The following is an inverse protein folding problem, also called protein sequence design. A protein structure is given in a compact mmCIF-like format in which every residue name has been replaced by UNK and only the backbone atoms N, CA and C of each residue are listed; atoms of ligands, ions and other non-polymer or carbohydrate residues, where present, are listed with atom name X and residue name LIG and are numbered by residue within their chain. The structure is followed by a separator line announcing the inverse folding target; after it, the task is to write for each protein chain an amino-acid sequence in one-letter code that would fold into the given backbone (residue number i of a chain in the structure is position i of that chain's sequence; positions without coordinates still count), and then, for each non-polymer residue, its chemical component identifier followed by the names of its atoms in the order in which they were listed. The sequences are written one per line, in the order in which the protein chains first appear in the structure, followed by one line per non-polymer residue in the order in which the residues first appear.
data_IF_592993360034
#
_entry.id   IF_592993360034
#
_cell.length_a   1.000
_cell.length_b   1.000
_cell.length_c   1.000
_cell.angle_alpha   90.00
_cell.angle_beta   90.00
_cell.angle_gamma   90.00
#
_symmetry.space_group_name_H-M   'P 1'
#
loop_
_entity.id
_entity.type
_entity.pdbx_description
1 polymer ?
#
# COMPACT_ATOMS: atom_id res chain seq x y z
N UNK A 1 23.78 -23.40 -19.74
CA UNK A 1 23.08 -22.64 -18.06
C UNK A 1 21.76 -22.03 -18.39
N UNK A 2 21.05 -22.90 -18.19
CA UNK A 2 19.90 -21.75 -18.43
C UNK A 2 19.41 -21.24 -16.78
N UNK A 3 19.10 -20.24 -17.35
CA UNK A 3 18.85 -18.42 -16.64
C UNK A 3 18.12 -19.16 -16.01
N UNK A 4 17.67 -19.73 -14.37
CA UNK A 4 16.95 -19.62 -13.86
C UNK A 4 15.87 -18.37 -13.48
N UNK A 5 14.67 -17.82 -14.51
CA UNK A 5 14.16 -16.49 -14.74
C UNK A 5 13.52 -16.96 -13.00
N UNK A 6 14.40 -15.92 -12.58
CA UNK A 6 13.78 -15.49 -10.86
C UNK A 6 12.91 -14.67 -11.04
N UNK A 7 11.04 -15.50 -11.16
CA UNK A 7 10.34 -14.74 -10.82
C UNK A 7 9.98 -13.64 -9.61
N UNK A 8 10.11 -12.08 -9.70
CA UNK A 8 10.14 -11.69 -8.37
C UNK A 8 9.18 -11.78 -7.38
N UNK A 9 9.21 -11.86 -6.07
CA UNK A 9 8.19 -12.14 -5.35
C UNK A 9 7.18 -11.11 -5.16
N UNK A 10 5.78 -10.87 -4.59
CA UNK A 10 5.14 -10.24 -4.16
C UNK A 10 6.11 -9.16 -3.15
N UNK A 11 5.37 -7.79 -4.02
CA UNK A 11 6.02 -6.68 -2.95
C UNK A 11 5.60 -6.49 -1.97
N UNK A 12 6.27 -6.13 -0.61
CA UNK A 12 4.85 -6.14 0.80
C UNK A 12 5.52 -4.31 1.22
N UNK A 13 4.67 -3.96 1.27
CA UNK A 13 4.93 -2.16 2.11
C UNK A 13 3.68 -2.21 3.27
N UNK A 14 4.20 -1.65 4.45
CA UNK A 14 4.44 -1.60 5.63
C UNK A 14 4.26 0.25 6.12
N UNK A 15 3.20 0.74 6.44
CA UNK A 15 2.84 2.08 6.65
C UNK A 15 3.22 1.91 8.03
N UNK A 16 4.76 2.73 8.43
CA UNK A 16 4.64 2.90 9.73
C UNK A 16 5.01 4.19 10.43
N UNK A 17 4.88 4.77 11.66
CA UNK A 17 4.33 6.11 11.98
C UNK A 17 5.81 5.80 13.12
N UNK A 18 7.04 5.41 13.32
CA UNK A 18 8.10 5.26 13.97
C UNK A 18 8.89 4.92 13.72
N UNK A 19 10.60 5.38 13.95
CA UNK A 19 11.51 4.38 13.91
C UNK A 19 11.30 2.99 14.37
N UNK A 20 10.98 2.46 15.83
CA UNK A 20 10.55 1.00 15.92
C UNK A 20 9.71 0.41 15.01
N UNK A 21 8.73 0.78 14.91
CA UNK A 21 7.80 0.27 13.86
C UNK A 21 8.25 -0.14 12.47
N UNK A 22 9.40 1.22 11.97
CA UNK A 22 10.33 0.99 10.88
C UNK A 22 10.72 -0.09 11.02
N UNK A 23 11.83 -0.23 11.62
CA UNK A 23 12.91 -1.25 12.05
C UNK A 23 12.15 -2.97 11.87
N UNK A 24 10.93 -2.77 13.15
CA UNK A 24 9.98 -4.29 12.65
C UNK A 24 9.45 -4.37 12.01
N UNK A 25 9.27 -3.52 10.97
CA UNK A 25 8.76 -4.02 9.31
C UNK A 25 9.63 -4.58 8.87
N UNK A 26 10.72 -4.29 8.60
CA UNK A 26 11.79 -4.62 7.69
C UNK A 26 12.54 -5.95 8.38
N UNK A 27 12.68 -6.26 9.37
CA UNK A 27 12.68 -7.44 10.19
C UNK A 27 11.81 -8.50 10.08
N UNK A 28 10.55 -7.97 9.73
CA UNK A 28 9.67 -9.22 9.41
C UNK A 28 9.22 -9.41 8.09
N UNK A 29 10.50 -8.53 6.81
CA UNK A 29 10.23 -9.05 5.56
C UNK A 29 9.42 -8.08 4.85
N UNK A 30 9.16 -6.78 5.34
CA UNK A 30 8.56 -5.58 4.42
C UNK A 30 10.00 -5.08 3.59
N UNK A 31 9.13 -5.04 2.28
CA UNK A 31 10.47 -4.33 0.87
C UNK A 31 10.35 -3.44 0.61
N UNK A 32 9.21 -2.40 1.42
CA UNK A 32 9.18 -1.27 1.25
C UNK A 32 8.11 -0.22 2.53
N UNK A 33 8.63 1.00 2.99
CA UNK A 33 8.16 1.39 4.20
C UNK A 33 7.51 3.11 3.64
N UNK A 34 5.83 2.77 3.97
CA UNK A 34 5.36 4.31 3.76
C UNK A 34 5.40 5.31 5.08
N UNK A 35 5.47 5.65 5.39
CA UNK A 35 6.37 7.18 6.50
C UNK A 35 4.69 8.07 6.43
N UNK A 36 4.58 7.45 7.99
CA UNK A 36 3.00 8.88 8.27
C UNK A 36 3.02 8.86 9.55
N UNK A 37 2.88 9.84 9.49
CA UNK A 37 2.46 10.43 11.31
C UNK A 37 1.25 9.94 11.59
N UNK A 38 0.54 10.18 12.62
CA UNK A 38 -0.84 9.85 13.14
C UNK A 38 -1.28 8.78 12.58
N UNK A 39 -0.74 7.55 12.05
CA UNK A 39 -1.70 6.51 11.67
C UNK A 39 -2.52 5.65 12.01
N UNK A 40 -2.07 5.37 13.69
CA UNK A 40 -3.39 4.90 14.90
C UNK A 40 -4.71 5.54 14.89
N UNK A 41 -4.58 6.93 14.28
CA UNK A 41 -5.73 7.80 14.94
C UNK A 41 -6.26 8.20 13.69
N UNK A 42 -5.84 8.48 12.19
CA UNK A 42 -6.54 8.77 11.40
C UNK A 42 -6.34 8.09 9.83
N UNK A 43 -5.42 6.88 9.87
CA UNK A 43 -4.94 6.06 8.74
C UNK A 43 -4.00 7.00 8.36
N UNK A 44 -3.65 7.61 9.09
CA UNK A 44 -1.94 8.59 8.94
C UNK A 44 -1.75 10.20 8.31
N UNK A 45 -0.80 11.18 8.38
CA UNK A 45 -0.73 12.53 8.13
C UNK A 45 0.43 12.78 7.68
N UNK A 46 1.04 13.71 7.19
CA UNK A 46 2.06 13.81 6.66
C UNK A 46 3.55 13.61 7.82
N UNK A 47 4.71 13.39 7.80
CA UNK A 47 5.34 12.79 9.23
C UNK A 47 6.12 13.71 9.45
N UNK A 48 6.90 14.01 10.42
CA UNK A 48 7.70 15.30 10.92
C UNK A 48 9.19 14.92 9.90
N UNK A 49 10.03 15.87 9.42
CA UNK A 49 11.19 15.47 9.19
C UNK A 49 12.66 15.13 10.02
N UNK A 50 11.91 14.96 11.35
CA UNK A 50 12.91 14.14 12.39
C UNK A 50 12.63 12.82 11.58
N UNK A 51 11.74 12.03 12.04
CA UNK A 51 11.14 10.65 11.78
C UNK A 51 11.65 10.09 10.34
N UNK A 52 11.37 10.77 9.46
CA UNK A 52 12.20 10.40 8.02
C UNK A 52 13.81 10.23 8.32
N UNK A 53 14.61 11.04 8.70
CA UNK A 53 15.81 11.15 8.45
C UNK A 53 16.24 10.40 9.47
N UNK A 54 15.29 10.24 10.80
CA UNK A 54 15.68 9.03 11.45
C UNK A 54 15.48 7.19 10.95
N UNK A 55 14.78 7.02 10.12
CA UNK A 55 14.28 5.94 9.38
C UNK A 55 15.61 5.63 8.58
N UNK A 56 15.88 6.96 7.80
CA UNK A 56 16.66 6.48 6.93
C UNK A 56 17.76 6.09 7.56
N UNK A 57 18.30 7.37 8.74
CA UNK A 57 19.70 6.76 9.26
C UNK A 57 19.61 5.43 9.78
N UNK A 58 18.70 4.41 10.28
CA UNK A 58 18.11 3.37 10.91
C UNK A 58 18.36 2.43 9.70
N UNK A 59 18.03 2.72 8.46
CA UNK A 59 17.59 1.86 7.16
C UNK A 59 17.67 2.10 6.13
N UNK A 60 19.09 2.26 5.84
CA UNK A 60 19.85 3.01 4.59
C UNK A 60 19.70 2.44 3.81
N UNK A 61 18.81 0.91 3.60
CA UNK A 61 18.53 0.56 1.58
C UNK A 61 17.01 0.45 1.51
N UNK A 62 15.82 0.61 2.45
CA UNK A 62 14.84 0.36 2.22
C UNK A 62 14.21 1.95 1.55
N UNK A 63 13.13 1.64 0.61
CA UNK A 63 12.90 2.13 -0.04
C UNK A 63 11.35 3.21 0.45
N UNK A 64 11.14 4.30 0.65
CA UNK A 64 10.57 5.40 1.77
C UNK A 64 9.38 5.89 0.58
N UNK A 65 7.92 5.63 1.03
CA UNK A 65 7.10 6.34 0.32
C UNK A 65 6.79 7.64 1.45
N UNK A 66 6.62 8.88 1.16
CA UNK A 66 5.81 9.64 2.52
C UNK A 66 4.68 9.68 2.39
N UNK A 67 3.83 10.00 3.40
CA UNK A 67 2.49 10.41 3.50
C UNK A 67 2.95 11.79 3.19
N UNK A 68 1.68 12.22 2.17
CA UNK A 68 1.32 13.95 2.17
C UNK A 68 0.49 14.56 2.15
N UNK A 69 -0.45 14.64 3.49
CA UNK A 69 -1.27 14.71 4.03
C UNK A 69 -1.79 15.79 5.28
N UNK A 70 -2.39 16.88 4.75
CA UNK A 70 -2.01 18.05 6.01
C UNK A 70 -2.24 17.78 6.87
N UNK A 71 -3.80 17.15 7.18
CA UNK A 71 -4.44 16.76 8.12
C UNK A 71 -5.90 15.29 7.96
N UNK A 72 -6.30 14.76 9.22
CA UNK A 72 -6.82 13.83 9.35
C UNK A 72 -7.88 14.21 8.56
N UNK A 73 -9.52 13.69 8.60
CA UNK A 73 -10.52 13.99 7.91
C UNK A 73 -10.91 13.47 6.55
N UNK A 74 -11.55 14.36 5.76
CA UNK A 74 -11.64 14.18 4.00
C UNK A 74 -10.98 14.19 3.55
N UNK A 75 -10.58 14.37 1.92
CA UNK A 75 -9.61 14.42 0.40
C UNK A 75 -9.54 16.12 0.06
N UNK A 76 -10.76 16.44 0.48
CA UNK A 76 -10.80 18.14 -0.53
C UNK A 76 -10.21 19.12 0.72
N UNK A 77 -8.90 19.79 0.19
CA UNK A 77 -8.40 20.44 0.91
C UNK A 77 -8.54 22.36 0.19
N UNK A 78 -8.56 22.96 1.26
CA UNK A 78 -8.56 24.49 0.65
C UNK A 78 -7.04 24.95 -0.59
N UNK A 79 -7.25 25.53 -0.82
CA UNK A 79 -5.64 26.38 -1.51
C UNK A 79 -4.48 26.49 -1.03
N UNK A 80 -5.04 27.00 0.73
CA UNK A 80 -3.71 27.15 1.80
C UNK A 80 -3.16 25.33 1.91
N UNK A 81 -4.10 24.30 1.79
CA UNK A 81 -3.59 23.35 2.65
C UNK A 81 -2.69 22.81 1.33
N UNK A 82 -3.18 22.36 0.07
CA UNK A 82 -2.78 22.24 -1.00
C UNK A 82 -1.12 23.13 -1.28
N UNK A 83 -0.60 24.09 -0.91
CA UNK A 83 0.42 25.13 -0.87
C UNK A 83 1.48 23.86 0.03
N UNK A 84 0.73 24.13 1.12
CA UNK A 84 1.25 23.51 2.09
C UNK A 84 1.72 22.08 2.24
N UNK A 85 1.13 21.20 1.29
CA UNK A 85 1.41 20.38 0.90
C UNK A 85 2.29 19.77 -0.46
N UNK A 86 2.42 21.16 -1.14
CA UNK A 86 3.69 21.21 -2.30
C UNK A 86 5.19 21.57 -1.78
N UNK A 87 4.71 22.58 -0.90
CA UNK A 87 6.05 22.83 0.62
C UNK A 87 6.77 21.53 1.26
N UNK A 88 5.61 20.24 1.33
CA UNK A 88 6.43 19.31 2.25
C UNK A 88 6.94 18.57 0.88
N UNK A 89 6.16 18.00 0.00
CA UNK A 89 6.90 17.42 -1.27
C UNK A 89 8.34 17.70 -1.39
N UNK A 90 8.54 19.64 -1.51
CA UNK A 90 9.43 20.04 -2.46
C UNK A 90 10.54 19.74 -1.21
N UNK A 91 10.03 20.24 0.63
CA UNK A 91 11.30 19.53 1.31
C UNK A 91 12.06 18.41 1.86
N UNK A 92 10.81 17.31 1.41
CA UNK A 92 11.26 16.31 1.49
C UNK A 92 11.87 15.25 0.19
N UNK A 93 11.72 16.19 -0.98
CA UNK A 93 13.10 15.82 -2.54
C UNK A 93 14.27 16.11 -1.78
N UNK A 94 14.40 17.30 -0.86
CA UNK A 94 15.60 17.92 -0.61
C UNK A 94 16.39 16.94 0.12
N UNK A 95 15.86 16.06 0.96
CA UNK A 95 15.96 15.29 2.04
C UNK A 95 16.34 13.26 1.17
N UNK A 96 16.50 14.05 -0.05
CA UNK A 96 16.61 12.41 -1.17
C UNK A 96 15.15 11.48 -1.17
N UNK A 97 14.39 11.76 -0.75
CA UNK A 97 13.12 11.24 -0.65
C UNK A 97 12.55 11.23 -2.58
N UNK A 98 11.95 10.09 -3.00
CA UNK A 98 11.57 9.85 -3.99
C UNK A 98 10.32 9.43 -4.21
N UNK A 99 9.35 8.88 -3.19
CA UNK A 99 8.14 8.75 -3.22
C UNK A 99 7.20 9.23 -2.11
N UNK A 100 6.28 9.74 -3.16
CA UNK A 100 5.03 10.77 -2.44
C UNK A 100 3.97 9.49 -2.34
N UNK A 101 3.14 9.81 -1.40
CA UNK A 101 1.68 9.27 -1.51
C UNK A 101 0.97 10.61 -0.94
N UNK A 102 -0.53 10.66 -1.94
CA UNK A 102 -1.29 11.66 -1.55
C UNK A 102 -2.57 11.36 -2.61
N UNK A 103 -3.48 12.51 -2.24
CA UNK A 103 -5.29 11.99 -2.98
C UNK A 103 -5.90 13.12 -2.52
N UNK A 104 -6.27 14.08 -3.68
CA UNK A 104 -6.96 14.85 -3.41
C UNK A 104 -8.48 14.75 -4.41
N UNK A 105 -9.31 14.71 -3.86
CA UNK A 105 -10.84 14.47 -4.34
C UNK A 105 -11.67 16.01 -4.17
N UNK A 106 -12.31 16.05 -5.46
CA UNK A 106 -13.52 17.46 -4.94
C UNK A 106 -14.53 17.16 -4.63
N UNK A 107 -15.22 18.07 -4.24
CA UNK A 107 -16.20 17.82 -3.27
C UNK A 107 -17.95 17.51 -4.13
N UNK A 108 -17.48 16.55 -5.25
CA UNK A 108 -18.45 15.84 -5.56
C UNK A 108 -17.92 14.45 -5.55
N UNK A 109 -16.91 14.07 -4.79
CA UNK A 109 -16.12 12.93 -4.92
C UNK A 109 -15.49 11.96 -5.98
N UNK A 110 -15.38 12.99 -6.89
CA UNK A 110 -14.43 12.69 -8.22
C UNK A 110 -12.88 13.22 -7.74
N UNK A 111 -11.99 12.71 -8.37
CA UNK A 111 -10.44 12.70 -8.31
C UNK A 111 -10.48 13.99 -8.74
N UNK A 112 -9.59 15.07 -8.03
CA UNK A 112 -9.45 16.47 -8.44
C UNK A 112 -8.15 16.05 -9.53
N UNK A 113 -8.60 15.87 -10.85
CA UNK A 113 -7.68 16.18 -12.12
C UNK A 113 -6.08 17.58 -11.79
N UNK A 114 -7.12 18.47 -11.68
CA UNK A 114 -5.95 19.59 -12.01
C UNK A 114 -4.96 19.44 -11.21
N UNK A 115 -5.34 19.61 -9.81
CA UNK A 115 -4.39 19.67 -8.39
C UNK A 115 -3.66 18.37 -8.96
N UNK A 116 -4.39 17.08 -9.36
CA UNK A 116 -2.98 15.46 -9.03
C UNK A 116 -2.51 15.60 -10.05
N UNK A 117 -2.83 16.62 -11.28
CA UNK A 117 -1.34 16.87 -12.34
C UNK A 117 -0.37 17.45 -12.09
N UNK A 118 -0.14 18.64 -11.06
CA UNK A 118 0.82 18.95 -10.13
C UNK A 118 1.98 18.06 -9.77
N UNK A 119 3.46 17.58 -10.18
CA UNK A 119 4.33 16.95 -10.53
C UNK A 119 4.71 15.99 -8.93
N UNK A 120 4.99 15.04 -8.89
CA UNK A 120 5.03 13.78 -7.99
C UNK A 120 4.01 13.45 -6.93
N UNK A 121 3.21 12.63 -8.11
CA UNK A 121 2.17 12.15 -6.48
C UNK A 121 2.02 10.43 -7.24
N UNK A 122 1.78 9.32 -5.88
CA UNK A 122 1.05 8.61 -5.92
C UNK A 122 0.13 8.88 -5.39
N UNK A 123 -1.11 7.66 -5.15
CA UNK A 123 -2.15 7.74 -5.19
C UNK A 123 -2.84 7.32 -4.04
N UNK A 124 -3.16 7.85 -2.53
CA UNK A 124 -3.85 7.19 -1.53
C UNK A 124 -4.86 6.79 -1.56
N UNK A 125 -5.65 5.76 -0.39
CA UNK A 125 -7.04 5.73 0.01
C UNK A 125 -8.09 6.53 -0.13
N UNK A 126 -7.99 7.41 -0.62
CA UNK A 126 -8.51 8.48 -0.99
C UNK A 126 -9.50 8.58 -2.58
N UNK A 127 -9.07 7.08 -3.53
CA UNK A 127 -9.58 6.40 -4.00
C UNK A 127 -10.67 5.89 -3.20
N UNK A 128 -10.76 5.28 -2.25
CA UNK A 128 -11.75 4.35 -1.91
C UNK A 128 -12.84 5.13 -1.28
N UNK A 129 -13.27 6.51 -1.20
CA UNK A 129 -14.36 7.30 -0.82
C UNK A 129 -14.66 8.26 -2.11
N UNK A 130 -13.84 7.54 -3.60
CA UNK A 130 -14.64 8.31 -4.56
C UNK A 130 -15.88 7.95 -5.00
N UNK A 131 -17.15 8.26 -5.52
CA UNK A 131 -17.97 8.27 -6.22
C UNK A 131 -18.20 7.27 -7.19
N UNK A 132 -17.44 6.41 -7.68
CA UNK A 132 -17.45 5.49 -9.21
C UNK A 132 -16.24 5.50 -8.97
N UNK A 133 -15.89 4.00 -8.46
CA UNK A 133 -14.31 3.64 -8.64
C UNK A 133 -13.59 3.18 -10.19
N UNK A 134 -14.65 2.96 -10.88
CA UNK A 134 -14.26 2.77 -12.62
C UNK A 134 -13.59 4.33 -12.94
N UNK A 135 -14.66 5.07 -12.78
CA UNK A 135 -13.92 6.78 -13.31
C UNK A 135 -13.16 6.95 -12.78
N UNK A 136 -12.95 6.64 -11.67
CA UNK A 136 -11.83 7.32 -10.53
C UNK A 136 -10.49 6.54 -11.09
N UNK A 137 -10.62 4.97 -11.75
CA UNK A 137 -9.56 4.51 -11.92
C UNK A 137 -9.23 5.16 -13.51
N UNK A 138 -9.81 5.85 -14.48
CA UNK A 138 -9.65 6.50 -15.86
C UNK A 138 -9.15 7.44 -15.55
N UNK A 139 -9.42 8.41 -14.49
CA UNK A 139 -9.07 9.67 -14.39
C UNK A 139 -7.71 9.62 -13.75
N UNK A 140 -7.26 8.31 -13.40
CA UNK A 140 -5.81 8.37 -12.95
C UNK A 140 -5.18 7.98 -13.39
N UNK A 141 -5.39 6.78 -14.40
CA UNK A 141 -4.82 6.29 -15.38
C UNK A 141 -4.66 7.41 -16.53
N UNK A 142 -5.29 8.26 -16.92
CA UNK A 142 -5.55 9.94 -17.59
C UNK A 142 -4.39 11.00 -17.32
N UNK A 143 -4.24 11.37 -15.98
CA UNK A 143 -3.60 12.24 -15.32
C UNK A 143 -1.89 11.83 -15.70
N UNK A 144 -1.82 10.65 -15.55
CA UNK A 144 -0.13 10.36 -16.00
C UNK A 144 0.59 10.37 -14.82
N UNK A 145 1.94 9.79 -14.69
CA UNK A 145 2.81 9.65 -13.81
C UNK A 145 2.54 9.25 -12.64
N UNK A 146 1.66 8.73 -12.24
CA UNK A 146 1.18 8.09 -10.77
C UNK A 146 1.64 6.14 -11.07
N UNK A 147 2.62 6.23 -10.44
CA UNK A 147 2.88 4.85 -10.44
C UNK A 147 1.86 3.90 -10.07
N UNK A 148 1.49 4.20 -8.95
CA UNK A 148 0.67 2.79 -7.76
C UNK A 148 -0.31 3.78 -7.25
N UNK A 149 -2.13 2.54 -6.99
CA UNK A 149 -2.88 3.21 -6.34
C UNK A 149 -3.57 2.45 -5.56
N UNK A 150 -3.23 3.10 -4.39
CA UNK A 150 -3.59 2.34 -3.32
C UNK A 150 -4.76 1.95 -2.54
N UNK A 151 -5.77 0.92 -2.59
CA UNK A 151 -7.02 0.79 -2.37
C UNK A 151 -7.15 -0.76 -1.82
N UNK A 152 -8.67 -0.35 -1.32
CA UNK A 152 -9.11 -1.59 -0.53
C UNK A 152 -10.40 -2.09 -1.44
N UNK A 153 -10.37 -1.63 -2.19
CA UNK A 153 -11.52 -2.15 -3.82
C UNK A 153 -12.91 -1.42 -3.54
N UNK A 154 -12.81 -0.30 -2.93
CA UNK A 154 -13.74 0.61 -2.50
C UNK A 154 -14.84 -0.12 -1.27
N UNK A 155 -14.51 -1.23 -0.29
CA UNK A 155 -15.39 -1.07 0.63
C UNK A 155 -14.22 -1.30 2.29
N UNK A 156 -14.97 -1.48 2.90
CA UNK A 156 -14.46 -1.73 4.42
C UNK A 156 -12.86 -2.45 4.45
N UNK A 157 -12.93 -3.45 3.52
CA UNK A 157 -11.28 -3.76 3.77
C UNK A 157 -11.33 -4.63 2.34
N UNK A 158 -9.61 -4.97 2.07
CA UNK A 158 -9.86 -5.87 0.71
C UNK A 158 -10.45 -7.04 0.76
N UNK A 159 -10.27 -8.30 1.89
CA UNK A 159 -11.23 -8.93 1.83
C UNK A 159 -12.49 -9.28 1.62
N UNK A 160 -13.04 -7.78 1.89
CA UNK A 160 -14.45 -7.98 1.71
C UNK A 160 -15.12 -7.14 0.29
N UNK A 161 -13.61 -7.13 -0.61
CA UNK A 161 -13.90 -6.21 -2.04
C UNK A 161 -13.64 -6.69 -3.03
N UNK A 162 -12.91 -8.30 -2.61
CA UNK A 162 -12.44 -8.84 -3.99
C UNK A 162 -12.55 -8.73 -5.48
N UNK A 163 -13.89 -8.77 -5.42
CA UNK A 163 -14.49 -8.59 -6.79
C UNK A 163 -14.48 -7.57 -7.56
N UNK A 164 -14.53 -6.29 -6.53
CA UNK A 164 -14.30 -5.02 -6.79
C UNK A 164 -13.04 -4.77 -7.23
N UNK A 165 -12.06 -5.79 -6.64
CA UNK A 165 -10.68 -5.43 -6.71
C UNK A 165 -10.29 -6.38 -8.00
N UNK A 166 -10.99 -7.14 -8.99
CA UNK A 166 -10.79 -8.12 -9.65
C UNK A 166 -11.32 -6.98 -11.32
N UNK A 167 -12.22 -6.42 -11.00
CA UNK A 167 -13.16 -5.42 -11.68
C UNK A 167 -11.77 -4.12 -12.30
N UNK A 168 -11.45 -4.16 -11.53
CA UNK A 168 -10.38 -2.83 -11.35
C UNK A 168 -8.85 -3.32 -12.38
N UNK A 169 -8.80 -4.95 -11.63
CA UNK A 169 -7.35 -4.64 -12.41
C UNK A 169 -7.80 -5.10 -13.66
N UNK A 170 -8.68 -5.73 -14.28
CA UNK A 170 -9.15 -6.10 -15.66
C UNK A 170 -9.19 -4.69 -16.00
N UNK A 171 -9.97 -3.71 -15.77
CA UNK A 171 -9.73 -2.29 -16.38
C UNK A 171 -8.76 -1.72 -16.52
N UNK A 172 -7.76 -1.94 -15.82
CA UNK A 172 -6.58 -1.07 -15.10
C UNK A 172 -5.56 -2.03 -16.93
N UNK A 173 -5.93 -3.02 -17.04
CA UNK A 173 -5.51 -4.02 -17.81
C UNK A 173 -5.71 -3.58 -19.54
N UNK A 174 -7.06 -3.38 -18.83
CA UNK A 174 -8.16 -3.03 -20.56
C UNK A 174 -7.27 -1.18 -21.17
N UNK A 175 -7.27 -0.63 -19.54
CA UNK A 175 -6.74 0.78 -20.10
C UNK A 175 -5.98 1.14 -20.74
N UNK A 176 -4.51 0.45 -20.35
CA UNK A 176 -2.92 0.51 -20.51
C UNK A 176 -2.66 -0.70 -21.02
N UNK A 177 -3.40 -1.51 -22.01
CA UNK A 177 -2.93 -2.75 -22.90
C UNK A 177 -1.33 -3.29 -21.90
N UNK A 178 -0.03 -3.39 -22.89
CA UNK A 178 1.00 -4.00 -22.52
C UNK A 178 1.94 -2.53 -21.83
N UNK A 179 1.73 -1.54 -21.66
CA UNK A 179 2.73 -0.55 -20.91
C UNK A 179 3.38 -0.78 -20.21
N UNK A 180 4.35 -0.93 -20.52
CA UNK A 180 6.07 -1.10 -19.31
C UNK A 180 5.87 -0.52 -18.45
N UNK A 181 5.09 0.59 -18.44
CA UNK A 181 4.84 1.43 -17.17
C UNK A 181 3.89 2.34 -16.71
N UNK A 182 2.84 1.25 -16.74
CA UNK A 182 1.83 1.42 -16.24
C UNK A 182 1.48 1.39 -14.43
N UNK A 183 0.25 1.92 -14.36
CA UNK A 183 -0.15 2.06 -13.31
C UNK A 183 -0.19 0.82 -12.42
N UNK A 184 0.34 0.53 -11.24
CA UNK A 184 0.01 -0.74 -9.85
C UNK A 184 -1.25 -0.81 -9.31
N UNK A 185 -1.83 -1.81 -9.09
CA UNK A 185 -2.74 -1.43 -8.01
C UNK A 185 -2.15 -2.12 -7.04
N UNK A 186 -2.44 -1.19 -5.98
CA UNK A 186 -1.98 -2.07 -4.50
C UNK A 186 -2.96 -2.23 -3.89
N UNK A 187 -3.66 -3.49 -3.39
CA UNK A 187 -4.82 -4.10 -2.56
C UNK A 187 -4.10 -3.18 -1.25
N UNK A 188 -4.81 -2.39 -0.05
CA UNK A 188 -4.60 -2.33 1.27
C UNK A 188 -5.62 -1.78 1.73
N UNK A 189 -5.73 -2.74 3.34
CA UNK A 189 -6.83 -2.27 4.29
C UNK A 189 -7.14 -3.93 4.76
N UNK A 190 -6.92 -3.96 5.89
CA UNK A 190 -7.53 -5.42 6.16
C UNK A 190 -6.74 -6.15 6.21
N UNK A 191 -5.51 -6.44 5.30
CA UNK A 191 -4.73 -7.63 4.92
C UNK A 191 -3.71 -7.50 6.25
N UNK A 192 -3.59 -8.85 6.36
CA UNK A 192 -3.65 -9.72 7.50
C UNK A 192 -3.06 -11.23 7.35
N UNK A 193 -2.25 -12.12 8.03
CA UNK A 193 -2.04 -13.43 7.85
C UNK A 193 -3.35 -14.83 7.05
N UNK A 194 -4.49 -13.77 7.74
CA UNK A 194 -5.77 -14.80 7.36
C UNK A 194 -6.09 -14.55 6.10
N UNK A 195 -6.14 -13.41 5.27
CA UNK A 195 -6.75 -12.91 4.32
C UNK A 195 -5.77 -12.93 2.97
N UNK A 196 -4.10 -12.99 3.76
CA UNK A 196 -3.24 -12.35 2.84
C UNK A 196 -3.37 -13.70 1.08
N UNK A 197 -3.43 -14.88 1.67
CA UNK A 197 -3.14 -16.06 1.21
C UNK A 197 -4.57 -16.43 -0.35
N UNK A 198 -5.79 -15.89 0.39
CA UNK A 198 -6.73 -15.39 -0.38
C UNK A 198 -6.61 -14.61 -1.33
N UNK A 199 -6.08 -13.30 -0.88
CA UNK A 199 -5.65 -12.14 -1.74
C UNK A 199 -4.66 -12.60 -2.60
N UNK A 200 -3.76 -12.96 -2.77
CA UNK A 200 -2.80 -14.04 -3.62
C UNK A 200 -3.51 -14.57 -4.35
N UNK A 201 -3.83 -15.69 -4.51
CA UNK A 201 -4.53 -16.71 -5.59
C UNK A 201 -5.79 -15.68 -5.82
N UNK A 202 -6.16 -14.84 -5.29
CA UNK A 202 -7.59 -14.43 -6.39
C UNK A 202 -7.21 -13.11 -7.24
N UNK A 203 -6.09 -12.61 -6.98
CA UNK A 203 -5.84 -11.36 -7.79
C UNK A 203 -4.38 -11.33 -8.83
N UNK A 204 -3.32 -12.48 -7.86
CA UNK A 204 -2.11 -13.05 -8.64
C UNK A 204 -2.68 -13.30 -10.02
N UNK A 205 -3.27 -14.52 -10.26
CA UNK A 205 -3.51 -13.76 -11.90
C UNK A 205 -4.14 -13.12 -13.06
N UNK A 206 -4.67 -12.18 -12.03
CA UNK A 206 -4.93 -11.10 -12.59
C UNK A 206 -3.53 -9.54 -12.84
N UNK A 207 -2.44 -9.97 -11.78
CA UNK A 207 -1.41 -8.97 -12.58
C UNK A 207 -1.09 -8.42 -10.92
N UNK A 208 -1.35 -8.75 -9.74
CA UNK A 208 -0.97 -8.37 -8.52
C UNK A 208 0.47 -8.44 -8.22
N UNK A 209 1.02 -7.68 -7.63
CA UNK A 209 2.25 -7.18 -7.60
C UNK A 209 3.05 -6.90 -6.19
N UNK A 210 1.99 -5.71 -5.77
CA UNK A 210 2.23 -5.24 -4.56
C UNK A 210 1.08 -5.23 -3.76
N UNK A 211 1.08 -5.46 -2.34
CA UNK A 211 0.52 -5.50 -1.57
C UNK A 211 0.94 -4.08 -0.25
N UNK A 212 0.12 -3.55 0.51
CA UNK A 212 -0.01 -2.80 1.83
C UNK A 212 -0.95 -3.23 2.54
N UNK A 213 0.01 -3.58 3.98
CA UNK A 213 -0.11 -3.66 5.30
C UNK A 213 0.05 -2.87 6.37
N UNK A 214 -0.26 -2.60 7.26
CA UNK A 214 0.15 -2.11 8.73
C UNK A 214 0.71 -2.61 9.54
N UNK A 215 0.40 -4.24 9.90
CA UNK A 215 1.05 -4.74 10.71
C UNK A 215 0.94 -4.34 12.69
N UNK A 216 0.37 -3.30 12.30
CA UNK A 216 0.27 -2.43 13.76
C UNK A 216 -0.87 -3.33 14.68
N UNK A 217 -0.54 -2.74 16.06
CA UNK A 217 -1.44 -2.64 16.94
C UNK A 217 -1.53 -1.90 18.12
N UNK A 218 -2.59 -1.31 18.70
CA UNK A 218 -2.33 -1.13 20.23
C UNK A 218 -1.40 -1.68 21.34
N UNK A 219 -0.47 -1.15 21.71
CA UNK A 219 0.32 -2.07 22.86
C UNK A 219 -0.22 -0.98 24.16
N UNK A 220 0.14 -1.65 25.04
CA UNK A 220 -0.65 -1.00 26.33
C UNK A 220 0.84 0.05 26.56
N UNK A 221 0.96 0.61 27.40
CA UNK A 221 1.90 1.62 28.31
C UNK A 221 2.98 1.39 28.84
N UNK A 222 3.88 1.03 29.37
CA UNK A 222 5.01 0.94 30.40
C UNK A 222 4.86 2.07 31.75
N UNK A 223 3.86 2.76 31.85
CA UNK A 223 3.89 3.75 32.48
C UNK A 223 3.15 3.02 33.56
N UNK A 224 3.64 3.43 34.90
CA UNK A 224 2.91 2.49 36.02
C UNK A 224 1.95 3.58 36.79
N UNK A 225 2.25 5.07 36.79
CA UNK A 225 0.99 5.72 36.78
C UNK A 225 0.39 6.39 36.07
N UNK A 226 -0.79 6.26 36.16
CA UNK A 226 -1.97 6.99 35.13
C UNK A 226 -2.97 7.33 35.84
N UNK A 227 -3.09 8.55 35.11
CA UNK A 227 -4.47 9.77 35.91
C UNK A 227 -5.48 9.08 35.11
N UNK A 228 -6.28 8.86 35.99
CA UNK A 228 -8.11 8.49 36.03
C UNK A 228 -8.94 9.63 35.39
N UNK A 229 -9.47 9.80 34.31
CA UNK A 229 -10.48 10.62 33.60
C UNK A 229 -9.47 12.16 32.57
N UNK A 230 -7.96 11.21 32.92
CA UNK A 230 -7.06 12.10 31.25
C UNK A 230 -7.07 12.01 30.12
N UNK A 231 -7.52 12.49 29.01
CA UNK A 231 -7.27 12.45 27.60
C UNK A 231 -7.08 13.40 27.03
N UNK A 232 -6.00 13.23 25.76
CA UNK A 232 -5.40 14.33 25.58
C UNK A 232 -6.00 14.44 23.85
N UNK A 233 -6.77 13.33 23.56
CA UNK A 233 -7.18 13.13 21.93
C UNK A 233 -8.40 12.21 22.03
N UNK A 234 -8.55 11.73 20.67
CA UNK A 234 -10.26 11.25 20.41
C UNK A 234 -10.51 9.90 20.70
N UNK A 235 -9.71 8.80 21.74
CA UNK A 235 -10.62 8.27 22.49
C UNK A 235 -9.80 7.62 23.91
N UNK A 236 -10.79 7.86 24.84
CA UNK A 236 -10.64 7.77 26.21
C UNK A 236 -9.63 6.53 26.74
N UNK A 237 -9.84 5.53 25.73
CA UNK A 237 -9.76 3.96 25.97
C UNK A 237 -8.62 3.91 25.60
N UNK A 238 -7.41 4.71 24.60
CA UNK A 238 -6.52 4.62 24.11
C UNK A 238 -5.31 5.63 24.24
N UNK A 239 -5.85 6.09 24.85
CA UNK A 239 -4.85 7.52 26.11
C UNK A 239 -3.46 7.07 26.19
N UNK A 240 -3.41 5.90 27.33
CA UNK A 240 -2.48 5.35 27.57
C UNK A 240 -1.63 4.36 26.13
N UNK A 241 -1.87 4.12 25.65
CA UNK A 241 -1.77 3.08 24.24
C UNK A 241 -0.67 3.54 23.44
N UNK A 242 -0.22 2.78 22.86
CA UNK A 242 1.12 3.08 21.67
C UNK A 242 0.67 2.36 20.75
N UNK A 243 0.35 2.71 19.38
CA UNK A 243 0.30 2.18 18.28
C UNK A 243 1.75 2.06 17.89
N UNK A 244 2.02 0.62 17.56
CA UNK A 244 3.48 -0.31 17.11
C UNK A 244 2.91 -1.55 15.98
N UNK A 245 4.05 -1.16 14.83
CA UNK A 245 4.22 -2.33 14.01
C UNK A 245 4.94 -3.44 14.52
N UNK A 246 3.96 -4.54 14.50
CA UNK A 246 4.51 -5.74 15.20
C UNK A 246 5.61 -6.72 13.87
N UNK A 247 6.78 -7.12 14.17
CA UNK A 247 7.83 -7.88 13.34
C UNK A 247 6.52 -9.26 13.20
N UNK A 248 6.60 -9.96 13.80
CA UNK A 248 5.34 -11.51 13.98
C UNK A 248 4.48 -10.88 13.41
N UNK A 249 4.01 -9.87 13.14
CA UNK A 249 2.38 -10.29 12.01
C UNK A 249 2.83 -9.91 10.72
N UNK A 250 3.95 -8.90 10.32
CA UNK A 250 4.62 -8.59 9.02
C UNK A 250 5.23 -9.92 8.65
N UNK A 251 6.10 -10.37 9.37
CA UNK A 251 6.86 -11.80 9.07
C UNK A 251 5.62 -12.93 8.74
N UNK A 252 4.37 -12.91 9.43
CA UNK A 252 3.79 -13.85 9.21
C UNK A 252 2.75 -13.88 8.01
N UNK A 253 2.90 -12.37 7.62
CA UNK A 253 1.86 -11.70 6.55
C UNK A 253 3.14 -12.08 5.23
N UNK A 254 4.10 -11.83 5.23
CA UNK A 254 5.44 -12.47 4.49
C UNK A 254 5.27 -13.89 3.69
N UNK A 255 5.78 -14.55 5.07
CA UNK A 255 5.74 -16.06 4.66
C UNK A 255 4.56 -16.59 3.91
N UNK A 256 3.11 -16.14 4.35
CA UNK A 256 2.17 -16.98 3.74
C UNK A 256 1.63 -16.16 2.10
N UNK A 257 2.53 -14.97 1.81
CA UNK A 257 2.23 -14.55 0.58
C UNK A 257 3.30 -14.88 -0.49
N UNK A 258 4.62 -15.52 0.38
CA UNK A 258 5.66 -16.10 -0.31
C UNK A 258 4.89 -17.89 -0.93
N UNK A 259 4.87 -18.28 0.34
CA UNK A 259 4.02 -19.98 0.23
C UNK A 259 2.90 -19.31 -1.21
N UNK A 260 2.25 -18.45 -0.95
CA UNK A 260 1.06 -18.65 -1.98
C UNK A 260 0.97 -17.97 -3.26
N UNK A 261 2.61 -17.35 -3.30
CA UNK A 261 2.80 -17.02 -4.29
C UNK A 261 3.53 -17.95 -5.61
N UNK A 262 4.26 -18.75 -4.74
CA UNK A 262 5.03 -20.06 -5.32
C UNK A 262 4.31 -20.84 -5.76
N UNK A 263 3.30 -21.28 -4.98
CA UNK A 263 2.01 -22.48 -5.54
C UNK A 263 1.75 -21.89 -6.95
N UNK A 264 0.89 -20.77 -6.73
CA UNK A 264 0.10 -20.69 -7.76
C UNK A 264 1.50 -20.88 -9.50
N UNK A 265 2.97 -20.24 -9.14
CA UNK A 265 3.67 -20.45 -10.39
C UNK A 265 4.07 -21.92 -10.43
N UNK A 266 4.74 -22.83 -9.60
CA UNK A 266 4.67 -24.07 -9.71
C UNK A 266 4.11 -24.59 -10.27
N UNK A 267 2.45 -24.61 -9.77
CA UNK A 267 0.93 -25.05 -10.72
C UNK A 267 1.46 -24.45 -12.70
N UNK A 268 1.65 -23.48 -12.67
CA UNK A 268 1.88 -23.52 -14.12
C UNK A 268 2.77 -23.73 -14.62
N UNK A 269 3.85 -24.31 -14.21
CA UNK A 269 5.25 -24.82 -14.65
C UNK A 269 4.78 -26.26 -15.33
N UNK A 270 4.16 -26.62 -14.03
CA UNK A 270 3.50 -28.33 -14.01
C UNK A 270 2.30 -28.61 -15.10
N UNK A 271 1.42 -27.06 -15.56
CA UNK A 271 0.64 -27.48 -16.45
C UNK A 271 0.99 -27.29 -17.72
N UNK A 272 1.76 -26.32 -18.13
CA UNK A 272 2.78 -26.28 -19.20
C UNK A 272 3.44 -27.44 -19.90
N UNK A 273 3.84 -28.62 -18.72
CA UNK A 273 4.81 -29.51 -19.18
C UNK A 273 3.61 -30.58 -19.38
N UNK A 274 2.60 -31.29 -18.88
CA UNK A 274 1.58 -31.77 -19.51
C UNK A 274 1.07 -31.56 -20.96
N UNK A 275 0.66 -30.45 -21.14
CA UNK A 275 0.33 -29.83 -22.49
C UNK A 275 1.35 -30.36 -23.53
N UNK A 276 2.73 -30.69 -23.50
CA UNK A 276 4.09 -30.64 -24.44
C UNK A 276 3.69 -32.25 -24.72
N UNK A 277 2.96 -33.24 -24.67
CA UNK A 277 2.91 -34.43 -25.23
C UNK A 277 1.44 -34.36 -26.45
N UNK A 278 2.10 -34.52 -27.27
CA UNK A 278 0.96 -34.40 -28.70
C UNK A 278 1.91 -36.02 -29.16
N UNK A 279 2.07 -36.75 -28.87
CA UNK A 279 2.54 -38.08 -29.58
C UNK A 279 1.07 -39.10 -29.36
N UNK A 280 0.24 -39.49 -30.27
CA UNK A 280 -0.63 -40.66 -30.06
C UNK A 280 0.40 -41.76 -30.36
N UNK A 281 -0.14 -42.63 -29.87
CA UNK A 281 0.30 -44.05 -29.78
C UNK A 281 0.78 -44.51 -31.21
N UNK A 282 1.64 -44.36 -31.87
CA UNK A 282 1.55 -45.54 -33.12
C UNK A 282 1.49 -46.96 -32.97
N UNK A 283 0.22 -46.98 -33.57
CA UNK A 283 -0.41 -48.40 -33.47
C UNK A 283 0.85 -49.54 -34.68
N UNK A 284 1.96 -50.27 -34.15
CA UNK A 284 1.74 -51.30 -34.92
C UNK A 284 2.11 -52.46 -34.09
#
# INVERSE_FOLDING_TARGET
MEVEEVIPSLLIEVCVDSVESAVNAVKGGADRLEVCGNLGIGGGTTPTPGLVKSIKRALKDVPLMIMVRPRVGDFRYTSQEIEVMLEDIAYFKELGVRGFVVGVLTEQGSVDIDIMKRPDSSIRRAFDMTKDPVQALEDIIEIGGISRLLTSGHGKSVPESLGTLELLFKTAKRLQGDAVWGLTIMPGGGVNRNSITTIVQQLLPRGLREIHLSGGRWNSSAMQFKREGMGFGASVEREWAVWATSKKEVYRVREAADFAWDEYWDGISESESEEADPNPPSNE
#
